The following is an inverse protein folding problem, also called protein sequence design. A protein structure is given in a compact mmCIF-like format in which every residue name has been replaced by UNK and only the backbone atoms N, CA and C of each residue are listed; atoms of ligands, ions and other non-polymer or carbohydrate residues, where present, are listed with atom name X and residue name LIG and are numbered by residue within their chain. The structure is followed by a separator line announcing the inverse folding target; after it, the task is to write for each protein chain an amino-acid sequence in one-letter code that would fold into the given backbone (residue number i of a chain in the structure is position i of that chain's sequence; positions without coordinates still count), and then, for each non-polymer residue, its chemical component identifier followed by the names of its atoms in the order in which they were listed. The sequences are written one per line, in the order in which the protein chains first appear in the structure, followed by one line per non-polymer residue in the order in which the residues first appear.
data_IF_006542013574
#
_entry.id   IF_006542013574
#
_cell.length_a   1.000
_cell.length_b   1.000
_cell.length_c   1.000
_cell.angle_alpha   90.00
_cell.angle_beta   90.00
_cell.angle_gamma   90.00
#
_symmetry.space_group_name_H-M   'P 1'
#
loop_
_entity.id
_entity.type
_entity.pdbx_description
1 polymer ?
#
# COMPACT_ATOMS: atom_id res chain seq x y z
N UNK A 1 5.19 5.33 -19.32
CA UNK A 1 5.56 5.33 -17.95
C UNK A 1 6.60 4.25 -17.84
N UNK A 2 8.07 4.05 -17.45
CA UNK A 2 8.53 3.34 -17.01
C UNK A 2 8.55 2.78 -15.67
N UNK A 3 7.91 0.75 -16.32
CA UNK A 3 7.99 0.28 -15.48
C UNK A 3 9.04 -0.89 -15.05
N UNK A 4 9.40 -1.52 -14.22
CA UNK A 4 10.22 -2.90 -13.87
C UNK A 4 9.35 -4.03 -14.62
N UNK A 5 10.29 -4.69 -15.34
CA UNK A 5 9.34 -6.28 -15.84
C UNK A 5 8.62 -6.84 -14.96
N UNK A 6 8.96 -6.96 -13.63
CA UNK A 6 8.69 -7.42 -12.59
C UNK A 6 8.54 -6.06 -11.21
N UNK A 7 7.63 -6.81 -10.41
CA UNK A 7 7.56 -6.60 -9.46
C UNK A 7 8.61 -7.21 -7.94
N UNK A 8 8.92 -6.79 -7.17
CA UNK A 8 9.63 -7.88 -6.25
C UNK A 8 9.02 -7.36 -5.00
N UNK A 9 8.34 -8.22 -4.58
CA UNK A 9 7.94 -8.18 -3.34
C UNK A 9 8.42 -9.04 -2.34
N UNK A 10 8.30 -8.29 -1.08
CA UNK A 10 9.50 -8.08 -0.25
C UNK A 10 9.57 -9.16 0.70
N UNK A 11 9.97 -10.38 1.26
CA UNK A 11 10.22 -11.56 1.51
C UNK A 11 9.25 -11.81 2.46
N UNK A 12 9.01 -10.84 3.69
CA UNK A 12 8.51 -10.39 5.02
C UNK A 12 6.81 -10.43 4.38
N UNK A 13 6.70 -10.17 3.38
CA UNK A 13 5.25 -9.88 3.04
C UNK A 13 4.76 -11.39 2.59
N UNK A 14 5.52 -12.80 2.34
CA UNK A 14 5.41 -14.01 2.35
C UNK A 14 5.45 -14.52 3.97
N UNK A 15 6.41 -14.41 4.76
CA UNK A 15 6.70 -14.93 6.40
C UNK A 15 4.90 -14.25 6.39
N UNK A 16 4.39 -13.20 6.44
CA UNK A 16 3.45 -12.15 6.87
C UNK A 16 1.85 -13.01 6.81
N UNK A 17 1.55 -13.97 5.42
CA UNK A 17 0.66 -14.31 4.60
C UNK A 17 -0.66 -14.92 5.80
N UNK A 18 0.09 -15.69 6.87
CA UNK A 18 -0.78 -16.65 7.54
C UNK A 18 -1.76 -15.61 8.36
N UNK A 19 -1.21 -14.31 8.27
CA UNK A 19 -2.34 -13.25 9.18
C UNK A 19 -2.70 -11.92 8.09
N UNK A 20 -2.68 -11.94 6.81
CA UNK A 20 -3.41 -11.33 6.24
C UNK A 20 -4.36 -11.94 5.28
N UNK A 21 -5.91 -11.61 5.36
CA UNK A 21 -6.87 -11.95 4.75
C UNK A 21 -6.75 -11.82 3.10
N UNK A 22 -7.51 -12.75 2.52
CA UNK A 22 -7.42 -12.44 0.85
C UNK A 22 -7.76 -11.10 0.57
N UNK A 23 -8.77 -10.21 1.14
CA UNK A 23 -8.69 -8.76 0.46
C UNK A 23 -8.12 -8.12 1.20
N UNK A 24 -6.49 -8.24 2.50
CA UNK A 24 -5.85 -7.69 2.71
C UNK A 24 -4.67 -7.65 1.97
N UNK A 25 -4.11 -8.90 1.04
CA UNK A 25 -3.44 -9.14 0.72
C UNK A 25 -2.99 -8.73 -1.29
N UNK A 26 -4.53 -8.81 -1.40
CA UNK A 26 -5.00 -8.23 -3.11
C UNK A 26 -4.34 -6.59 -2.96
N UNK A 27 -4.85 -5.85 -1.82
CA UNK A 27 -4.93 -4.37 -1.69
C UNK A 27 -3.01 -4.37 -1.08
N UNK A 28 -2.86 -5.06 -0.72
CA UNK A 28 -0.98 -4.89 -0.10
C UNK A 28 -0.28 -4.92 -1.18
N UNK A 29 -0.31 -6.73 -2.07
CA UNK A 29 -0.02 -6.44 -3.64
C UNK A 29 -0.20 -5.01 -4.31
N UNK A 30 -1.45 -4.72 -4.14
CA UNK A 30 -1.64 -3.83 -5.44
C UNK A 30 -0.54 -2.46 -5.35
N UNK A 31 -0.42 -2.07 -3.81
CA UNK A 31 0.20 -1.27 -3.43
C UNK A 31 1.84 -1.02 -3.77
N UNK A 32 2.20 -2.51 -3.26
CA UNK A 32 3.73 -2.66 -3.92
C UNK A 32 4.17 -2.67 -5.37
N UNK A 33 3.04 -3.09 -6.39
CA UNK A 33 2.95 -3.61 -7.90
C UNK A 33 3.00 -1.77 -8.19
N UNK A 34 2.16 -0.50 -7.32
CA UNK A 34 2.26 0.71 -7.58
C UNK A 34 3.66 1.32 -7.42
N UNK A 35 4.12 0.74 -6.10
CA UNK A 35 5.52 1.74 -5.58
C UNK A 35 6.46 0.65 -6.30
N UNK A 36 6.93 -0.44 -6.06
CA UNK A 36 8.15 -1.31 -6.60
C UNK A 36 8.13 -1.35 -7.61
N UNK A 37 6.83 -1.43 -8.13
CA UNK A 37 7.22 -2.30 -10.31
C UNK A 37 6.82 -0.91 -10.84
N UNK A 38 7.13 0.46 -10.18
CA UNK A 38 7.50 1.67 -10.76
C UNK A 38 8.36 2.24 -10.66
N UNK A 39 9.05 2.83 -12.43
CA UNK A 39 10.23 4.00 -11.44
C UNK A 39 9.61 5.37 -11.55
N UNK A 40 10.34 6.29 -10.18
CA UNK A 40 10.10 7.72 -10.14
C UNK A 40 10.71 8.15 -11.14
N UNK A 41 10.07 9.34 -12.20
CA UNK A 41 10.64 10.11 -12.93
C UNK A 41 11.90 10.97 -12.93
N UNK A 42 11.76 11.82 -11.54
CA UNK A 42 12.77 12.51 -10.77
C UNK A 42 14.04 11.43 -10.56
N UNK A 43 13.98 10.41 -9.83
CA UNK A 43 14.96 10.20 -8.77
C UNK A 43 15.69 8.66 -9.57
N UNK A 44 14.76 8.38 -10.55
CA UNK A 44 14.91 7.52 -11.32
C UNK A 44 15.28 6.00 -10.65
N UNK A 45 14.23 5.96 -9.36
CA UNK A 45 14.37 5.02 -8.25
C UNK A 45 12.95 4.31 -8.08
N UNK A 46 13.16 3.31 -7.45
CA UNK A 46 11.40 2.63 -6.84
C UNK A 46 10.89 4.16 -6.65
N UNK A 47 9.64 3.65 -6.74
CA UNK A 47 8.71 4.93 -6.38
C UNK A 47 8.47 4.88 -4.57
N UNK A 48 8.58 5.66 -3.66
CA UNK A 48 8.51 5.67 -2.14
C UNK A 48 7.12 5.80 -2.37
N UNK A 49 6.40 6.52 -2.69
CA UNK A 49 5.05 6.50 -2.87
C UNK A 49 4.12 6.53 -4.03
N UNK A 50 3.27 6.09 -4.24
CA UNK A 50 1.96 6.32 -4.88
C UNK A 50 0.60 6.68 -4.78
N UNK A 51 -0.12 7.73 -5.37
CA UNK A 51 -1.41 8.13 -5.34
C UNK A 51 -1.91 7.06 -6.04
N UNK A 52 -2.81 6.30 -5.44
CA UNK A 52 -4.26 5.89 -5.54
C UNK A 52 -5.22 5.38 -5.20
N UNK A 53 -6.30 6.17 -6.25
CA UNK A 53 -7.74 6.03 -5.80
C UNK A 53 -8.47 4.98 -5.20
N UNK A 54 -9.30 4.98 -4.89
CA UNK A 54 -10.49 3.77 -4.57
C UNK A 54 -11.27 3.17 -5.64
N UNK A 55 -11.04 4.32 -7.04
CA UNK A 55 -11.61 3.24 -8.20
C UNK A 55 -10.71 2.21 -8.49
N UNK A 56 -9.60 2.85 -8.73
CA UNK A 56 -8.26 2.22 -8.87
C UNK A 56 -8.08 0.90 -8.60
N UNK A 57 -8.19 0.55 -7.51
CA UNK A 57 -7.75 -0.09 -6.42
C UNK A 57 -9.04 -1.15 -6.73
N UNK A 58 -10.30 -1.06 -6.88
CA UNK A 58 -11.18 -1.39 -7.30
C UNK A 58 -11.40 -2.34 -8.93
N UNK A 59 -11.03 -1.57 -9.28
CA UNK A 59 -10.56 -1.94 -10.66
C UNK A 59 -9.70 -3.15 -11.05
N UNK A 60 -8.94 -3.11 -10.22
CA UNK A 60 -7.47 -3.88 -10.01
C UNK A 60 -7.24 -5.17 -9.41
N UNK A 61 -8.59 -4.96 -8.25
CA UNK A 61 -8.16 -6.13 -6.88
C UNK A 61 -9.92 -7.08 -7.71
N UNK A 62 -10.76 -6.07 -8.10
CA UNK A 62 -12.00 -6.76 -7.96
C UNK A 62 -13.06 -6.88 -7.28
N UNK A 63 -12.29 -5.77 -5.79
CA UNK A 63 -13.23 -5.87 -4.27
C UNK A 63 -14.31 -4.30 -4.58
N UNK A 64 -14.80 -5.09 -3.53
CA UNK A 64 -15.99 -3.81 -3.24
C UNK A 64 -14.97 -2.79 -2.13
N UNK A 65 -15.61 -1.07 -2.79
CA UNK A 65 -14.83 -0.31 -2.16
C UNK A 65 -15.15 -0.16 -0.37
N UNK A 66 -15.59 -0.96 0.26
CA UNK A 66 -15.96 -1.26 1.37
C UNK A 66 -14.93 -2.24 2.00
N UNK A 67 -14.67 -3.08 1.09
CA UNK A 67 -13.64 -4.57 1.73
C UNK A 67 -12.44 -3.51 1.34
N UNK A 68 -12.08 -2.53 0.85
CA UNK A 68 -11.26 -2.24 -0.03
C UNK A 68 -11.16 -0.94 1.08
N UNK A 69 -11.84 -0.08 1.71
CA UNK A 69 -11.44 0.76 2.85
C UNK A 69 -11.22 0.18 4.22
N UNK A 70 -11.99 -1.32 4.54
CA UNK A 70 -11.44 -1.85 5.47
C UNK A 70 -10.44 -2.69 5.27
N UNK A 71 -9.69 -3.22 4.51
CA UNK A 71 -8.28 -3.87 4.28
C UNK A 71 -7.19 -2.31 4.59
N UNK A 72 -7.33 -1.42 3.91
CA UNK A 72 -6.51 -0.29 4.20
C UNK A 72 -6.65 -0.22 5.18
N UNK A 73 -7.27 -0.02 6.30
CA UNK A 73 -7.89 -0.12 7.65
C UNK A 73 -7.10 -0.53 8.26
N UNK A 74 -6.87 -1.89 8.17
CA UNK A 74 -6.17 -3.46 8.97
C UNK A 74 -4.73 -3.02 8.26
N UNK A 75 -4.32 -2.73 7.69
CA UNK A 75 -2.82 -2.60 7.54
C UNK A 75 -2.39 -1.91 7.47
N UNK A 76 -3.22 -0.48 8.17
CA UNK A 76 -2.46 0.52 8.92
C UNK A 76 -2.15 0.18 9.85
N UNK A 77 -3.09 -0.33 10.48
CA UNK A 77 -3.35 -1.15 12.27
C UNK A 77 -2.02 -1.76 12.21
N UNK A 78 -1.93 -2.71 11.70
CA UNK A 78 -0.97 -4.22 11.14
C UNK A 78 0.75 -3.35 10.82
N UNK A 79 0.50 -2.22 10.57
CA UNK A 79 2.45 -1.16 10.19
C UNK A 79 2.61 -1.48 9.24
N UNK A 80 1.99 -2.25 8.02
CA UNK A 80 2.37 -2.88 6.41
C UNK A 80 2.68 -1.89 5.65
N UNK A 81 1.94 -0.81 6.08
CA UNK A 81 1.31 0.11 4.59
C UNK A 81 1.61 1.79 5.52
N UNK A 82 2.01 2.30 4.88
CA UNK A 82 2.35 3.89 5.10
C UNK A 82 1.09 4.79 4.31
N UNK A 83 0.37 5.63 5.09
CA UNK A 83 -0.56 6.24 4.04
C UNK A 83 -0.56 8.10 4.70
N UNK A 84 -0.32 8.77 3.35
CA UNK A 84 -0.61 10.38 3.68
C UNK A 84 -1.38 11.11 3.07
N UNK A 85 -1.91 12.14 3.15
CA UNK A 85 -2.91 12.85 2.21
C UNK A 85 -1.99 13.89 1.32
N UNK A 86 -2.68 14.45 0.38
CA UNK A 86 -1.81 15.55 -0.35
C UNK A 86 -1.02 16.84 0.25
N UNK A 87 -1.36 16.69 1.77
CA UNK A 87 -0.45 18.04 2.56
C UNK A 87 0.47 17.16 2.81
N UNK A 88 0.97 15.75 2.44
CA UNK A 88 2.02 14.66 3.22
C UNK A 88 1.83 14.12 4.54
N UNK A 89 0.65 15.00 5.30
CA UNK A 89 0.07 14.57 6.53
C UNK A 89 -0.14 12.97 6.60
N UNK A 90 0.84 12.35 7.75
CA UNK A 90 0.25 10.48 7.52
C UNK A 90 -0.56 10.37 8.57
N UNK A 91 -1.73 9.63 7.78
CA UNK A 91 -3.18 9.36 7.84
C UNK A 91 -3.44 7.64 8.54
N UNK A 92 -3.95 7.84 9.95
CA UNK A 92 -3.98 6.95 10.57
C UNK A 92 -5.22 6.35 10.56
N UNK A 93 -6.27 6.64 10.82
CA UNK A 93 -7.81 6.90 11.10
C UNK A 93 -8.75 6.86 9.87
N UNK A 94 -9.91 6.58 9.52
CA UNK A 94 -10.76 6.62 9.00
C UNK A 94 -11.79 8.07 8.20
N UNK A 95 -11.70 8.58 9.34
CA UNK A 95 -11.87 10.31 9.21
C UNK A 95 -11.26 11.23 8.54
N UNK A 96 -9.71 10.42 8.87
CA UNK A 96 -8.94 11.47 8.31
C UNK A 96 -8.88 11.15 6.49
N UNK A 97 -8.92 10.23 6.42
CA UNK A 97 -9.07 9.16 4.51
C UNK A 97 -10.14 10.17 3.99
N UNK A 98 -11.30 9.94 4.42
CA UNK A 98 -12.55 10.34 4.21
C UNK A 98 -12.40 12.09 4.04
N UNK A 99 -11.44 12.63 4.04
CA UNK A 99 -11.32 13.99 4.21
C UNK A 99 -10.28 14.70 3.46
N UNK A 100 -9.38 13.39 2.52
CA UNK A 100 -8.14 13.65 1.93
C UNK A 100 -8.97 13.60 0.43
N UNK A 101 -8.15 14.97 -0.12
CA UNK A 101 -8.44 14.56 -1.47
C UNK A 101 -7.57 13.77 -2.34
N UNK A 102 -7.02 13.08 -1.79
CA UNK A 102 -5.90 12.16 -2.18
C UNK A 102 -4.76 11.31 -1.17
N UNK A 103 -4.95 10.40 -1.87
CA UNK A 103 -4.56 9.22 -0.54
C UNK A 103 -3.04 8.43 -1.56
N UNK A 104 -1.88 8.98 -0.83
CA UNK A 104 -0.87 8.60 -0.95
C UNK A 104 -0.41 6.88 -0.46
N UNK A 105 0.17 6.28 -0.77
CA UNK A 105 0.45 4.60 0.21
C UNK A 105 1.82 4.41 -0.51
N UNK A 106 2.43 3.63 0.59
CA UNK A 106 3.72 2.69 0.24
C UNK A 106 3.34 1.75 1.04
N UNK A 107 4.69 0.62 1.17
CA UNK A 107 4.80 -0.28 1.83
C UNK A 107 5.57 0.02 2.59
N UNK A 108 5.57 -0.63 3.96
CA UNK A 108 6.41 -0.23 5.39
C UNK A 108 7.26 -1.36 5.16
N UNK A 109 8.38 -1.23 4.70
CA UNK A 109 9.68 -2.57 4.77
C UNK A 109 10.42 -2.69 6.34
N UNK A 110 10.41 -1.52 7.15
CA UNK A 110 11.13 -1.20 8.38
C UNK A 110 10.56 -2.07 9.08
N UNK A 111 8.92 -1.28 8.90
CA UNK A 111 8.30 -1.56 10.45
C UNK A 111 7.46 -3.18 10.55
N UNK A 112 7.66 -4.04 9.07
CA UNK A 112 7.38 -5.13 8.41
C UNK A 112 8.36 -5.59 8.82
N UNK A 113 10.15 -6.00 8.75
CA UNK A 113 10.88 -6.58 8.88
C UNK A 113 11.32 -6.39 10.49
N UNK A 114 11.07 -5.40 11.22
CA UNK A 114 11.25 -5.45 12.89
C UNK A 114 9.98 -6.06 13.72
N UNK A 115 9.37 -6.52 12.99
CA UNK A 115 7.57 -7.57 13.25
C UNK A 115 8.14 -8.68 13.56
N UNK A 116 9.44 -9.52 12.44
CA UNK A 116 9.41 -10.67 12.15
C UNK A 116 10.93 -11.03 12.86
N UNK A 117 11.90 -9.34 13.23
CA UNK A 117 12.62 -10.42 13.94
C UNK A 117 12.80 -10.29 15.05
N UNK A 118 11.57 -10.62 15.73
CA UNK A 118 11.28 -10.31 17.44
C UNK A 118 10.45 -12.13 17.38
#
# INVERSE_FOLDING_TARGET
MTYYPYTNVPNVVFDYLPNLSYTELKVLLLIIRQTFGWMDKETRKQKQFDWISIRFFAKKTGLSKRAISDAIAKLIQKKLIIVKNEKGKIVHHKLQRRRALKLYFSFNLEATCAVISL
#
